data_IF_900747314435
#
_entry.id   IF_900747314435
#
_cell.length_a   1.000
_cell.length_b   1.000
_cell.length_c   1.000
_cell.angle_alpha   90.00
_cell.angle_beta   90.00
_cell.angle_gamma   90.00
#
_symmetry.space_group_name_H-M   'P 1'
#
loop_
_entity.id
_entity.type
_entity.pdbx_description
1 polymer ?
#
# COMPACT_ATOMS: atom_id res chain seq x y z
N UNK A 1 53.55 16.54 14.05
CA UNK A 1 52.16 17.03 14.05
C UNK A 1 51.64 16.69 12.23
N UNK A 2 50.84 15.53 12.67
CA UNK A 2 50.47 14.68 11.16
C UNK A 2 48.60 14.15 11.48
N UNK A 3 48.22 14.96 12.06
CA UNK A 3 46.72 13.89 12.43
C UNK A 3 45.39 14.90 12.39
N UNK A 4 45.74 16.06 11.84
CA UNK A 4 44.78 17.28 11.58
C UNK A 4 43.89 16.73 9.93
N UNK A 5 45.50 16.38 9.38
CA UNK A 5 44.71 16.88 8.05
C UNK A 5 43.99 15.59 7.36
N UNK A 6 43.79 14.16 7.77
CA UNK A 6 42.89 13.43 7.68
C UNK A 6 41.23 13.56 8.32
N UNK A 7 41.05 14.88 9.21
CA UNK A 7 39.96 14.83 9.60
C UNK A 7 39.15 15.73 9.04
N UNK A 8 40.17 16.47 8.31
CA UNK A 8 39.47 17.83 7.21
C UNK A 8 39.20 16.76 6.05
N UNK A 9 39.83 15.89 5.44
CA UNK A 9 39.39 15.35 3.97
C UNK A 9 37.95 14.80 4.57
N UNK A 10 38.13 13.98 5.46
CA UNK A 10 36.35 13.35 5.99
C UNK A 10 35.75 14.21 5.90
N UNK A 11 35.81 15.18 6.29
CA UNK A 11 34.38 16.31 6.70
C UNK A 11 33.43 16.95 5.00
N UNK A 12 35.15 17.17 4.36
CA UNK A 12 34.76 17.47 3.16
C UNK A 12 33.73 16.14 2.21
N UNK A 13 33.89 15.14 2.09
CA UNK A 13 33.41 14.40 1.78
C UNK A 13 32.34 14.04 2.26
N UNK A 14 31.74 14.12 3.41
CA UNK A 14 30.29 14.28 3.78
C UNK A 14 29.61 15.36 3.30
N UNK A 15 30.32 16.83 3.08
CA UNK A 15 29.65 17.53 2.84
C UNK A 15 29.00 17.70 1.03
N UNK A 16 29.91 16.77 0.43
CA UNK A 16 29.74 16.90 -1.10
C UNK A 16 28.27 15.70 -1.49
N UNK A 17 28.18 14.53 -0.41
CA UNK A 17 26.95 13.84 -0.67
C UNK A 17 25.69 14.80 -0.18
N UNK A 18 25.56 15.73 0.65
CA UNK A 18 24.34 15.91 1.14
C UNK A 18 23.44 16.93 -0.51
N UNK A 19 24.04 17.25 -1.39
CA UNK A 19 23.24 18.03 -2.43
C UNK A 19 22.55 17.49 -3.74
N UNK A 20 22.56 16.12 -3.72
CA UNK A 20 21.47 15.88 -4.70
C UNK A 20 20.56 15.33 -4.43
N UNK A 21 19.48 16.32 -3.64
CA UNK A 21 17.99 16.35 -3.38
C UNK A 21 18.02 17.72 -3.79
N UNK A 22 17.13 18.03 -4.85
CA UNK A 22 16.22 18.88 -4.93
C UNK A 22 16.17 19.35 -6.41
N UNK A 23 15.92 18.77 -7.21
CA UNK A 23 15.94 18.84 -8.57
C UNK A 23 14.26 18.25 -8.99
N UNK A 24 13.32 18.04 -8.55
CA UNK A 24 12.25 17.59 -9.17
C UNK A 24 11.02 18.41 -8.36
N UNK A 25 10.76 20.13 -8.82
CA UNK A 25 9.61 20.86 -7.41
C UNK A 25 9.17 22.00 -8.96
N UNK A 26 8.67 21.06 -9.71
CA UNK A 26 7.48 22.15 -10.49
C UNK A 26 6.46 21.30 -11.42
N UNK A 27 5.64 21.38 -10.96
CA UNK A 27 3.87 21.25 -11.12
C UNK A 27 2.95 20.98 -10.25
N UNK A 28 3.13 22.34 -9.02
CA UNK A 28 1.94 22.01 -7.75
C UNK A 28 0.58 22.49 -8.65
N UNK A 29 -0.24 21.21 -9.46
CA UNK A 29 -1.50 21.51 -9.71
C UNK A 29 -2.16 21.51 -7.79
N UNK A 30 -2.39 22.95 -8.12
CA UNK A 30 -3.09 23.36 -6.58
C UNK A 30 -4.79 23.39 -7.64
N UNK A 31 -5.62 22.56 -7.35
CA UNK A 31 -6.62 22.28 -7.22
C UNK A 31 -7.98 21.19 -6.94
N UNK A 32 -7.83 20.50 -5.69
CA UNK A 32 -8.72 19.43 -5.15
C UNK A 32 -8.17 18.98 -4.28
N UNK A 33 -9.18 18.71 -3.13
CA UNK A 33 -8.99 17.71 -1.72
C UNK A 33 -10.09 16.61 -1.93
N UNK A 34 -9.67 16.20 -3.08
CA UNK A 34 -10.37 14.93 -3.58
C UNK A 34 -9.36 13.65 -4.00
N UNK A 35 -9.13 12.86 -3.18
CA UNK A 35 -8.78 11.27 -3.52
C UNK A 35 -9.30 10.95 -4.51
N UNK A 36 -9.14 10.90 -5.61
CA UNK A 36 -10.20 10.66 -7.10
C UNK A 36 -10.80 9.08 -6.47
N UNK A 37 -11.71 9.24 -5.90
CA UNK A 37 -12.50 7.68 -5.60
C UNK A 37 -13.23 7.11 -6.90
N UNK A 38 -13.20 7.78 -8.44
CA UNK A 38 -13.65 7.28 -9.12
C UNK A 38 -12.23 6.16 -9.40
N UNK A 39 -11.30 5.97 -8.97
CA UNK A 39 -10.23 5.12 -8.72
C UNK A 39 -10.75 4.05 -8.57
N UNK A 40 -11.96 3.68 -7.14
CA UNK A 40 -12.03 2.81 -6.12
C UNK A 40 -13.11 2.26 -6.84
N UNK A 41 -13.75 2.17 -8.40
CA UNK A 41 -15.04 1.92 -8.76
C UNK A 41 -15.17 0.53 -8.81
N UNK A 42 -14.02 -0.23 -9.17
CA UNK A 42 -13.94 -1.27 -9.61
C UNK A 42 -13.03 -2.89 -9.42
N UNK A 43 -13.75 -3.11 -7.43
CA UNK A 43 -12.50 -3.43 -6.90
C UNK A 43 -12.57 -5.12 -6.82
N UNK A 44 -13.46 -5.66 -7.78
CA UNK A 44 -13.26 -7.06 -8.02
C UNK A 44 -12.83 -7.02 -9.34
N UNK A 45 -12.59 -6.06 -10.10
CA UNK A 45 -11.84 -6.51 -11.98
C UNK A 45 -10.17 -6.06 -11.47
N UNK A 46 -10.21 -4.90 -10.35
CA UNK A 46 -8.79 -5.07 -9.64
C UNK A 46 -8.40 -6.15 -9.17
N UNK A 47 -8.72 -6.53 -8.18
CA UNK A 47 -8.46 -7.87 -7.45
C UNK A 47 -7.79 -8.79 -9.00
N UNK A 48 -8.75 -9.36 -9.54
CA UNK A 48 -8.06 -10.12 -10.67
C UNK A 48 -6.88 -9.64 -11.73
N UNK A 49 -6.71 -8.33 -11.96
CA UNK A 49 -6.03 -8.01 -12.83
C UNK A 49 -4.71 -8.28 -11.81
N UNK A 50 -4.44 -7.68 -10.45
CA UNK A 50 -3.68 -7.56 -9.60
C UNK A 50 -3.07 -9.36 -9.47
N UNK A 51 -4.27 -9.92 -9.64
CA UNK A 51 -3.70 -11.76 -9.31
C UNK A 51 -3.02 -12.23 -10.70
N UNK A 52 -3.39 -11.79 -12.08
CA UNK A 52 -2.96 -11.87 -12.82
C UNK A 52 -1.47 -11.44 -13.25
N UNK A 53 -0.82 -10.38 -12.31
CA UNK A 53 -0.06 -10.00 -12.51
C UNK A 53 0.93 -10.76 -10.80
N UNK A 54 0.14 -11.47 -10.56
CA UNK A 54 1.00 -12.28 -9.19
C UNK A 54 1.04 -11.43 -8.34
N UNK A 55 0.85 -10.50 -8.03
CA UNK A 55 0.23 -8.96 -7.01
C UNK A 55 -1.27 -9.79 -5.70
N UNK A 56 -0.78 -10.31 -4.66
CA UNK A 56 -1.37 -11.59 -3.90
C UNK A 56 -1.78 -10.62 -2.63
N UNK A 57 -1.43 -8.96 -2.80
CA UNK A 57 -1.48 -8.15 -1.29
C UNK A 57 -2.75 -8.34 -0.86
N UNK A 58 -3.60 -8.03 0.44
CA UNK A 58 -4.94 -7.55 0.79
C UNK A 58 -4.70 -6.35 0.63
N UNK A 59 -5.63 -5.46 0.91
CA UNK A 59 -5.82 -3.76 0.53
C UNK A 59 -6.75 -3.75 1.89
N UNK A 60 -5.98 -2.52 2.80
CA UNK A 60 -5.91 -2.22 3.87
C UNK A 60 -6.73 -0.67 3.98
N UNK A 61 -7.57 -0.26 4.89
CA UNK A 61 -7.66 1.62 5.27
C UNK A 61 -6.84 1.85 6.16
N UNK A 62 -5.61 2.59 6.47
CA UNK A 62 -4.85 3.22 8.13
C UNK A 62 -5.31 4.66 8.22
N UNK A 63 -6.12 3.82 9.25
CA UNK A 63 -6.57 4.35 10.26
C UNK A 63 -5.60 5.21 11.26
N UNK A 64 -5.83 6.16 12.00
CA UNK A 64 -4.91 6.80 12.77
C UNK A 64 -4.34 6.08 13.89
N UNK A 65 -4.73 5.03 14.32
CA UNK A 65 -4.34 4.38 15.43
C UNK A 65 -4.12 2.44 15.04
N UNK A 66 -5.83 2.24 13.44
CA UNK A 66 -5.70 1.15 13.19
C UNK A 66 -5.22 0.73 11.85
N UNK A 67 -5.19 -0.58 11.04
CA UNK A 67 -5.38 -0.79 10.01
C UNK A 67 -6.26 -1.59 9.75
N UNK A 68 -7.52 -0.94 9.25
CA UNK A 68 -8.64 -1.84 9.06
C UNK A 68 -8.44 -2.45 7.38
N UNK A 69 -8.83 -3.69 7.42
CA UNK A 69 -8.75 -4.66 6.51
C UNK A 69 -9.82 -5.34 6.04
N UNK A 70 -10.88 -4.55 5.74
CA UNK A 70 -12.40 -5.22 5.74
C UNK A 70 -12.83 -6.61 4.34
N UNK A 71 -13.31 -7.68 5.44
CA UNK A 71 -13.76 -8.54 4.02
C UNK A 71 -12.35 -9.13 4.54
N UNK A 72 -11.63 -9.70 5.27
CA UNK A 72 -10.53 -10.31 5.78
C UNK A 72 -10.94 -11.10 7.61
N UNK A 73 -11.43 -12.47 7.71
CA UNK A 73 -11.77 -12.55 8.45
C UNK A 73 -10.25 -13.06 9.91
N UNK A 74 -10.72 -13.13 11.26
CA UNK A 74 -9.79 -13.45 11.98
C UNK A 74 -8.93 -14.78 11.58
N UNK A 75 -9.30 -15.66 11.13
CA UNK A 75 -9.37 -16.96 10.87
C UNK A 75 -8.37 -16.93 9.60
N UNK A 76 -8.37 -16.11 8.57
CA UNK A 76 -8.05 -15.66 6.90
C UNK A 76 -6.41 -14.67 7.39
N UNK A 77 -6.61 -13.99 7.99
CA UNK A 77 -5.40 -12.93 8.42
C UNK A 77 -4.28 -14.39 9.19
N UNK A 78 -4.46 -15.55 9.91
CA UNK A 78 -3.87 -16.68 10.51
C UNK A 78 -3.06 -17.37 9.17
N UNK A 79 -4.12 -17.68 8.43
CA UNK A 79 -4.04 -18.63 6.85
C UNK A 79 -2.99 -18.01 6.04
N UNK A 80 -3.38 -16.77 5.86
CA UNK A 80 -2.87 -15.60 4.83
C UNK A 80 -1.61 -14.69 5.64
N UNK A 81 -1.14 -14.88 6.63
CA UNK A 81 -0.14 -13.79 7.46
C UNK A 81 1.39 -13.65 6.58
N UNK A 82 1.52 -14.36 5.59
CA UNK A 82 2.11 -14.23 4.90
C UNK A 82 2.59 -12.82 3.81
N UNK A 83 0.86 -12.83 3.28
CA UNK A 83 0.36 -11.50 2.37
C UNK A 83 0.59 -10.61 3.34
N UNK A 84 1.35 -9.50 1.72
CA UNK A 84 0.95 -7.86 2.21
C UNK A 84 -0.53 -7.12 2.58
N UNK A 85 -0.33 -6.18 2.92
CA UNK A 85 -1.33 -5.40 3.42
C UNK A 85 -1.21 -4.19 2.90
N UNK A 86 -1.36 -3.94 1.78
CA UNK A 86 -1.31 -2.11 1.26
C UNK A 86 -2.28 -1.63 1.71
N UNK A 87 -1.97 -0.36 2.53
CA UNK A 87 -3.31 0.82 2.30
C UNK A 87 -3.38 1.81 1.28
N UNK A 88 -4.90 1.50 1.33
CA UNK A 88 -5.40 2.50 0.22
C UNK A 88 -5.60 3.89 0.13
N UNK A 89 -4.96 4.30 1.08
CA UNK A 89 -5.19 5.69 1.75
C UNK A 89 -3.30 6.31 2.09
N UNK A 90 -2.31 6.15 1.14
CA UNK A 90 -1.28 5.98 1.84
C UNK A 90 -0.49 7.85 1.26
N UNK A 91 -1.60 8.51 1.37
CA UNK A 91 -1.00 10.16 1.03
C UNK A 91 -1.16 11.05 2.66
N UNK A 92 0.49 11.47 2.93
CA UNK A 92 0.12 12.06 4.43
C UNK A 92 -0.75 13.10 4.76
N UNK A 93 -1.43 13.40 3.68
CA UNK A 93 -2.83 14.32 3.77
C UNK A 93 -4.39 13.55 4.03
N UNK A 94 -4.28 12.40 3.71
CA UNK A 94 -5.48 11.53 4.01
C UNK A 94 -5.34 11.28 5.41
N UNK A 95 -4.68 11.58 6.33
CA UNK A 95 -4.46 10.40 7.79
C UNK A 95 -5.86 11.37 8.61
N UNK A 96 -5.60 12.91 8.33
CA UNK A 96 -6.12 13.76 9.19
C UNK A 96 -7.63 13.67 9.15
N UNK A 97 -7.79 13.39 7.74
CA UNK A 97 -9.19 14.11 7.14
C UNK A 97 -10.41 12.78 6.92
N UNK A 98 -9.84 11.66 6.62
CA UNK A 98 -10.56 10.24 6.05
C UNK A 98 -11.13 10.15 7.08
N UNK A 99 -11.44 10.42 7.60
CA UNK A 99 -12.26 9.91 8.83
C UNK A 99 -13.04 10.83 9.80
N UNK A 100 -12.97 11.82 9.32
CA UNK A 100 -13.91 12.77 9.09
C UNK A 100 -14.94 12.57 7.90
N UNK A 101 -14.76 12.60 6.85
CA UNK A 101 -15.80 12.33 6.13
C UNK A 101 -16.00 10.85 5.94
N UNK A 102 -16.85 10.79 6.07
CA UNK A 102 -17.91 9.16 6.49
C UNK A 102 -18.27 8.74 5.27
N UNK A 103 -18.28 9.49 4.02
CA UNK A 103 -19.16 9.06 2.42
C UNK A 103 -17.54 8.33 2.02
N UNK A 104 -16.85 8.87 1.77
CA UNK A 104 -15.50 8.64 1.65
C UNK A 104 -14.62 7.46 1.97
N UNK A 105 -15.19 7.56 3.64
CA UNK A 105 -14.91 6.27 4.13
C UNK A 105 -15.53 4.85 4.14
N UNK A 106 -16.30 4.79 3.97
CA UNK A 106 -17.62 3.95 3.39
C UNK A 106 -17.23 3.58 2.27
N UNK A 107 -16.93 4.75 0.85
CA UNK A 107 -16.90 4.17 0.05
C UNK A 107 -15.32 2.59 -0.38
N UNK A 108 -14.42 3.22 0.35
CA UNK A 108 -13.09 3.05 1.17
C UNK A 108 -13.47 1.03 1.43
N UNK A 109 -14.21 1.55 2.35
CA UNK A 109 -14.86 -0.18 2.94
C UNK A 109 -14.85 -0.88 2.18
N UNK A 110 -16.02 -0.40 1.69
CA UNK A 110 -16.50 -1.18 0.04
C UNK A 110 -15.98 -2.12 -0.66
N UNK A 111 -14.85 -0.93 -1.34
CA UNK A 111 -14.06 -1.19 -2.00
C UNK A 111 -12.95 -2.42 -1.23
N UNK A 112 -12.46 -2.16 -0.30
CA UNK A 112 -11.71 -2.87 0.17
C UNK A 112 -12.04 -4.40 0.49
N UNK A 113 -12.95 -4.36 1.16
CA UNK A 113 -14.16 -6.11 1.76
C UNK A 113 -14.37 -6.52 0.35
N UNK A 114 -14.71 -5.53 -0.53
CA UNK A 114 -15.07 -6.40 -2.24
C UNK A 114 -13.98 -7.23 -2.52
N UNK A 115 -12.90 -6.55 -2.98
CA UNK A 115 -11.35 -6.84 -3.58
C UNK A 115 -10.75 -7.57 -2.75
N UNK A 116 -10.68 -7.35 -1.25
CA UNK A 116 -10.06 -8.57 -0.51
C UNK A 116 -10.64 -9.99 -0.35
N UNK A 117 -12.33 -10.25 -0.32
CA UNK A 117 -13.17 -11.44 -0.80
C UNK A 117 -12.43 -11.49 -2.35
N UNK A 118 -12.37 -11.27 -3.19
CA UNK A 118 -12.28 -11.24 -4.06
C UNK A 118 -10.78 -12.18 -4.59
N UNK A 119 -9.62 -11.41 -4.06
CA UNK A 119 -8.58 -11.98 -3.92
C UNK A 119 -8.27 -13.34 -2.51
N UNK A 120 -8.71 -13.37 -1.61
CA UNK A 120 -9.12 -14.60 -1.26
C UNK A 120 -9.62 -16.31 -1.48
N UNK A 121 -10.76 -15.33 -2.20
CA UNK A 121 -11.05 -16.20 -3.59
C UNK A 121 -10.26 -16.88 -4.05
N UNK A 122 -9.58 -16.17 -5.38
CA UNK A 122 -8.33 -16.80 -5.87
C UNK A 122 -7.27 -17.36 -5.58
N UNK A 123 -6.84 -16.71 -4.04
CA UNK A 123 -5.70 -17.64 -3.24
C UNK A 123 -6.62 -18.95 -3.39
N UNK A 124 -7.81 -19.21 -2.77
CA UNK A 124 -8.31 -20.52 -2.21
C UNK A 124 -8.31 -21.42 -3.45
N UNK A 125 -8.59 -20.96 -4.59
CA UNK A 125 -8.89 -21.66 -6.08
C UNK A 125 -7.29 -22.41 -6.58
N UNK A 126 -5.77 -21.03 -6.13
CA UNK A 126 -4.75 -21.50 -6.53
C UNK A 126 -4.37 -22.03 -5.37
N UNK A 127 -4.46 -22.20 -3.88
CA UNK A 127 -3.80 -23.29 -3.16
C UNK A 127 -4.26 -24.69 -3.52
N UNK A 128 -5.83 -24.50 -4.22
CA UNK A 128 -6.73 -26.03 -4.34
C UNK A 128 -5.47 -26.16 -5.86
N UNK A 129 -5.58 -25.72 -6.86
CA UNK A 129 -5.29 -25.94 -8.25
C UNK A 129 -3.52 -26.40 -7.61
N UNK A 130 -3.09 -26.08 -6.74
CA UNK A 130 -1.33 -26.30 -6.83
C UNK A 130 -1.31 -27.76 -5.67
N UNK A 131 -2.36 -28.19 -4.94
CA UNK A 131 -2.33 -29.03 -4.56
C UNK A 131 -2.96 -30.33 -5.11
N UNK A 132 -3.94 -29.81 -6.15
CA UNK A 132 -3.98 -31.53 -7.27
C UNK A 132 -2.63 -31.97 -7.73
N UNK A 133 -2.17 -30.23 -8.58
CA UNK A 133 -1.10 -31.28 -9.25
C UNK A 133 0.11 -31.55 -8.95
N UNK A 134 0.11 -31.67 -7.72
CA UNK A 134 1.46 -32.31 -6.81
C UNK A 134 0.90 -33.91 -6.27
N UNK A 135 -0.67 -34.12 -6.73
CA UNK A 135 -0.79 -35.56 -6.60
C UNK A 135 -0.69 -36.70 -7.21
N UNK A 136 -0.55 -36.09 -8.66
CA UNK A 136 -0.35 -37.18 -9.73
C UNK A 136 1.14 -36.70 -10.12
#
# INVERSE_FOLDING_TARGET
MQTSTIKLLRALVCMMLMNSLNAVADKVVTDSPVTDLSQFAYPVQDAKEAFKREQYAFVGIQLHDTLETPGVTAREVEVWSTQPVEPLNTRWQSFANIEEDRTALLRLRQYANRYNLMTLKLLKEKRRSDTMRYRY
#
